data_IF_689975106748
#
_entry.id   IF_689975106748
#
_cell.length_a   1.000
_cell.length_b   1.000
_cell.length_c   1.000
_cell.angle_alpha   90.00
_cell.angle_beta   90.00
_cell.angle_gamma   90.00
#
_symmetry.space_group_name_H-M   'P 1'
#
loop_
_entity.id
_entity.type
_entity.pdbx_description
1 polymer ?
#
# COMPACT_ATOMS: atom_id res chain seq x y z
N UNK A 1 -28.62 32.18 20.78
CA UNK A 1 -28.65 31.16 19.17
C UNK A 1 -27.29 31.07 18.68
N UNK A 2 -26.54 30.16 19.45
CA UNK A 2 -25.12 30.17 18.15
C UNK A 2 -25.11 29.17 17.32
N UNK A 3 -24.86 30.10 16.34
CA UNK A 3 -24.48 29.33 14.73
C UNK A 3 -23.35 28.21 14.94
N UNK A 4 -23.55 27.19 14.67
CA UNK A 4 -22.20 26.62 14.57
C UNK A 4 -21.59 26.65 12.70
N UNK A 5 -20.62 27.04 12.59
CA UNK A 5 -19.92 27.55 11.60
C UNK A 5 -18.72 26.27 11.02
N UNK A 6 -19.52 25.30 10.80
CA UNK A 6 -18.95 23.78 10.07
C UNK A 6 -18.53 24.01 9.35
N UNK A 7 -16.83 23.98 8.70
CA UNK A 7 -16.69 23.94 7.39
C UNK A 7 -16.79 22.97 6.82
N UNK A 8 -17.04 23.17 5.08
CA UNK A 8 -17.54 22.53 4.50
C UNK A 8 -17.04 20.94 4.04
N UNK A 9 -17.28 20.04 4.13
CA UNK A 9 -16.89 18.63 3.84
C UNK A 9 -15.74 19.24 2.00
N UNK A 10 -14.60 18.63 2.02
CA UNK A 10 -13.92 18.69 0.89
C UNK A 10 -14.10 17.36 0.39
N UNK A 11 -14.34 17.15 -1.07
CA UNK A 11 -14.25 15.85 -1.64
C UNK A 11 -13.28 15.97 -2.95
N UNK A 12 -11.83 15.42 -2.59
CA UNK A 12 -11.05 15.13 -3.97
C UNK A 12 -10.90 13.82 -4.53
N UNK A 13 -11.00 13.93 -5.38
CA UNK A 13 -10.69 12.89 -6.53
C UNK A 13 -8.95 12.90 -7.01
N UNK A 14 -8.59 11.75 -6.64
CA UNK A 14 -7.10 11.56 -7.02
C UNK A 14 -7.03 10.60 -7.98
N UNK A 15 -6.32 10.23 -8.99
CA UNK A 15 -6.09 9.92 -10.07
C UNK A 15 -5.01 8.59 -9.54
N UNK A 16 -4.18 7.99 -8.86
CA UNK A 16 -4.15 6.68 -8.34
C UNK A 16 -3.40 7.06 -7.04
N UNK A 17 -3.59 5.77 -6.15
CA UNK A 17 -2.90 5.47 -4.76
C UNK A 17 -1.78 4.42 -5.12
N UNK A 18 -0.27 4.84 -5.09
CA UNK A 18 0.50 3.69 -5.57
C UNK A 18 1.45 3.55 -3.43
N UNK A 19 1.42 2.00 -3.58
CA UNK A 19 1.57 1.62 -2.47
C UNK A 19 3.35 2.29 -2.03
N UNK A 20 3.50 2.55 -0.81
CA UNK A 20 4.85 3.23 -0.52
C UNK A 20 6.06 2.13 -1.06
N UNK A 21 5.52 0.94 -0.84
CA UNK A 21 6.50 -0.31 -1.12
C UNK A 21 6.37 -1.24 -2.03
N UNK A 22 6.95 -1.39 -3.23
CA UNK A 22 6.40 -2.40 -4.13
C UNK A 22 6.77 -3.61 -3.15
N UNK A 23 5.71 -4.88 -4.28
CA UNK A 23 6.54 -6.40 -4.12
C UNK A 23 7.82 -6.65 -3.62
N UNK A 24 8.56 -7.60 -3.23
CA UNK A 24 9.78 -7.71 -3.09
C UNK A 24 10.30 -8.09 -1.94
N UNK A 25 11.40 -8.38 -2.23
CA UNK A 25 12.42 -8.34 -1.40
C UNK A 25 13.10 -7.30 -0.98
N UNK A 26 13.67 -7.03 0.45
CA UNK A 26 13.82 -5.72 1.00
C UNK A 26 15.10 -6.27 2.26
N UNK A 27 16.00 -5.15 2.34
CA UNK A 27 17.18 -5.39 3.81
C UNK A 27 17.01 -4.06 3.91
N UNK A 28 17.14 -4.55 5.44
CA UNK A 28 17.11 -3.41 6.49
C UNK A 28 18.61 -3.11 7.37
N UNK A 29 19.23 -2.19 6.75
CA UNK A 29 20.50 -1.95 7.26
C UNK A 29 20.60 -1.49 8.60
N UNK A 30 21.13 -1.58 9.86
CA UNK A 30 21.10 -0.79 11.02
C UNK A 30 22.44 0.16 11.03
N UNK A 31 22.79 0.91 10.69
CA UNK A 31 24.26 1.54 11.47
C UNK A 31 24.10 2.43 12.64
N UNK A 32 25.17 1.82 13.47
CA UNK A 32 25.19 2.76 14.74
C UNK A 32 26.48 3.25 15.42
N UNK A 33 26.64 4.47 15.43
CA UNK A 33 27.76 4.76 15.98
C UNK A 33 27.93 5.32 17.38
N UNK A 34 28.76 5.04 18.36
CA UNK A 34 28.80 4.55 19.99
C UNK A 34 30.05 5.63 19.99
N UNK A 35 29.37 7.03 20.91
CA UNK A 35 31.08 7.47 21.58
C UNK A 35 30.36 7.55 23.48
N UNK A 36 31.61 6.99 23.88
CA UNK A 36 31.82 7.23 25.45
C UNK A 36 32.67 7.98 25.59
N UNK A 37 32.75 9.11 26.33
CA UNK A 37 34.07 9.74 26.79
C UNK A 37 35.65 9.33 26.67
N UNK A 38 36.21 9.04 25.71
CA UNK A 38 36.96 8.27 25.38
C UNK A 38 37.45 6.72 25.36
N UNK A 39 36.59 6.53 26.30
CA UNK A 39 36.27 4.45 26.14
C UNK A 39 36.18 3.99 24.85
N UNK A 40 35.62 4.61 23.69
CA UNK A 40 35.26 4.19 22.67
C UNK A 40 35.87 5.07 21.40
N UNK A 41 36.28 5.10 20.38
CA UNK A 41 36.94 6.00 19.63
C UNK A 41 35.25 6.48 18.49
N UNK A 42 35.63 7.36 18.49
CA UNK A 42 34.20 8.06 17.88
C UNK A 42 33.85 7.69 16.46
N UNK A 43 34.69 7.02 16.23
CA UNK A 43 34.49 6.37 14.33
C UNK A 43 34.59 4.73 14.44
N UNK A 44 34.49 4.32 15.59
CA UNK A 44 33.41 2.88 15.73
C UNK A 44 32.35 2.62 15.11
N UNK A 45 32.37 2.19 13.92
CA UNK A 45 31.15 1.99 13.26
C UNK A 45 31.06 0.33 14.02
N UNK A 46 29.58 -0.19 14.00
CA UNK A 46 29.43 -1.49 14.24
C UNK A 46 28.48 -1.78 13.13
N UNK A 47 29.30 -2.96 12.03
CA UNK A 47 28.81 -3.55 11.13
C UNK A 47 27.10 -3.45 11.16
N UNK A 48 26.60 -3.35 10.28
CA UNK A 48 25.30 -3.30 10.16
C UNK A 48 24.84 -4.34 10.40
N UNK A 49 24.03 -4.96 11.45
CA UNK A 49 22.98 -6.21 11.24
C UNK A 49 22.23 -6.13 9.86
N UNK A 50 22.26 -6.38 9.19
CA UNK A 50 21.07 -6.89 7.84
C UNK A 50 20.07 -7.64 8.41
N UNK A 51 18.96 -7.14 7.77
CA UNK A 51 17.92 -8.17 8.22
C UNK A 51 16.77 -8.20 6.43
N UNK A 52 16.58 -9.20 5.61
CA UNK A 52 15.88 -9.53 4.39
C UNK A 52 14.25 -9.57 5.32
N UNK A 53 13.38 -8.81 4.14
CA UNK A 53 11.89 -9.11 4.49
C UNK A 53 11.43 -9.08 3.47
N UNK A 54 10.72 -9.74 3.21
CA UNK A 54 9.59 -9.70 1.89
C UNK A 54 8.31 -8.62 2.45
N UNK A 55 8.09 -8.15 1.01
CA UNK A 55 6.62 -7.33 1.09
C UNK A 55 5.80 -8.60 -0.06
N UNK A 56 4.96 -9.07 0.65
CA UNK A 56 3.94 -10.30 -0.06
C UNK A 56 3.06 -8.99 -1.06
N UNK A 57 2.37 -9.73 -2.37
CA UNK A 57 1.66 -9.44 -2.79
C UNK A 57 1.26 -10.59 -3.71
N UNK A 58 -0.22 -10.20 -3.05
CA UNK A 58 -1.36 -11.59 -3.91
C UNK A 58 -0.84 -11.18 -5.05
N UNK A 59 -1.06 -12.79 -5.87
CA UNK A 59 -0.88 -12.85 -7.46
C UNK A 59 -2.32 -13.52 -8.07
N UNK A 60 -2.59 -14.85 -7.55
CA UNK A 60 -4.16 -15.35 -7.93
C UNK A 60 -5.34 -15.56 -7.41
N UNK A 61 -5.22 -14.24 -6.37
CA UNK A 61 -6.57 -14.64 -5.59
C UNK A 61 -6.59 -13.24 -5.09
N UNK A 62 -8.31 -12.71 -4.95
CA UNK A 62 -8.12 -11.51 -4.40
C UNK A 62 -8.47 -12.01 -2.56
N UNK A 63 -7.80 -11.38 -1.56
CA UNK A 63 -8.94 -12.21 -0.51
C UNK A 63 -9.74 -11.76 0.00
N UNK A 64 -11.02 -12.76 0.05
CA UNK A 64 -12.42 -11.90 0.50
C UNK A 64 -12.22 -10.53 1.21
N UNK A 65 -11.28 -10.81 2.43
CA UNK A 65 -11.66 -9.13 3.54
C UNK A 65 -10.89 -7.93 2.38
N UNK A 66 -10.12 -8.09 1.54
CA UNK A 66 -10.17 -6.89 0.40
C UNK A 66 -10.88 -6.44 -0.64
N UNK A 67 -12.10 -6.99 -0.44
CA UNK A 67 -13.48 -6.91 -1.15
C UNK A 67 -14.22 -6.05 -0.13
N UNK A 68 -14.69 -5.11 -0.44
CA UNK A 68 -15.76 -4.24 -0.39
C UNK A 68 -17.02 -4.75 -0.74
N UNK A 69 -17.15 -4.68 -2.03
CA UNK A 69 -18.27 -5.08 -2.52
C UNK A 69 -18.18 -5.96 -3.59
N UNK A 70 -19.01 -6.43 -4.37
CA UNK A 70 -19.02 -6.83 -5.99
C UNK A 70 -20.62 -6.64 -6.38
N UNK A 71 -20.22 -5.90 -7.77
CA UNK A 71 -21.85 -5.79 -8.77
C UNK A 71 -21.46 -6.38 -9.80
N UNK A 72 -22.46 -6.59 -10.50
CA UNK A 72 -23.28 -7.73 -9.92
C UNK A 72 -23.19 -8.98 -8.57
N UNK A 73 -23.79 -9.13 -7.89
CA UNK A 73 -24.04 -10.12 -7.35
C UNK A 73 -23.64 -11.96 -7.84
N UNK A 74 -22.96 -12.40 -6.97
CA UNK A 74 -23.23 -13.89 -7.43
C UNK A 74 -24.16 -14.49 -7.61
N UNK A 75 -24.78 -15.46 -8.75
CA UNK A 75 -25.67 -15.66 -9.17
C UNK A 75 -27.17 -14.90 -8.86
N UNK A 76 -26.59 -13.44 -9.24
CA UNK A 76 -27.53 -12.68 -9.39
C UNK A 76 -28.61 -12.67 -10.15
N UNK A 77 -30.32 -12.62 -10.56
CA UNK A 77 -30.44 -13.22 -11.52
C UNK A 77 -31.88 -11.87 -12.33
N UNK A 78 -31.01 -10.20 -11.87
CA UNK A 78 -31.91 -9.32 -12.07
C UNK A 78 -31.43 -9.15 -14.17
N UNK A 79 -31.65 -8.40 -14.41
CA UNK A 79 -31.33 -7.19 -15.67
C UNK A 79 -30.28 -6.65 -15.25
N UNK A 80 -28.50 -6.80 -15.66
CA UNK A 80 -27.65 -6.06 -15.60
C UNK A 80 -27.10 -5.48 -17.40
N UNK A 81 -28.13 -5.66 -17.83
CA UNK A 81 -27.82 -5.22 -19.68
C UNK A 81 -27.08 -3.82 -19.48
N UNK A 82 -27.18 -3.01 -18.46
CA UNK A 82 -27.03 -1.81 -18.61
C UNK A 82 -26.29 -1.13 -17.59
N UNK A 83 -25.75 -2.78 -17.01
CA UNK A 83 -24.67 -2.23 -15.92
C UNK A 83 -23.03 -2.63 -16.76
N UNK A 84 -22.05 -1.85 -16.11
CA UNK A 84 -20.65 -2.50 -15.63
C UNK A 84 -20.27 -3.01 -14.34
N UNK A 85 -19.71 -3.93 -14.63
CA UNK A 85 -19.20 -5.15 -13.50
C UNK A 85 -18.12 -4.35 -12.96
N UNK A 86 -18.05 -4.38 -11.61
CA UNK A 86 -17.22 -3.63 -10.68
C UNK A 86 -17.34 -4.24 -9.28
N UNK A 87 -15.97 -3.81 -8.75
CA UNK A 87 -15.34 -4.59 -7.33
C UNK A 87 -15.23 -3.41 -6.84
N UNK A 88 -15.67 -2.99 -5.64
CA UNK A 88 -14.78 -1.84 -4.56
C UNK A 88 -14.17 -2.99 -3.50
N UNK A 89 -12.77 -2.05 -3.81
CA UNK A 89 -11.69 -2.85 -2.52
C UNK A 89 -11.76 -2.07 -1.30
N UNK A 90 -11.11 -2.51 -0.37
CA UNK A 90 -10.93 -1.87 1.09
C UNK A 90 -9.74 -1.33 0.96
N UNK A 91 -8.35 -2.02 0.24
CA UNK A 91 -7.46 -1.44 0.06
C UNK A 91 -7.29 -0.45 -0.88
N UNK A 92 -6.78 1.06 -0.96
CA UNK A 92 -6.97 1.69 -2.37
C UNK A 92 -5.85 1.38 -2.90
N UNK A 93 -4.71 1.00 -2.29
CA UNK A 93 -3.11 0.85 -3.07
C UNK A 93 -3.40 -0.50 -3.85
N UNK A 94 -4.28 -1.22 -3.58
CA UNK A 94 -4.52 -2.68 -4.23
C UNK A 94 -4.37 -2.80 -5.88
N UNK A 95 -4.96 -2.17 -6.49
CA UNK A 95 -4.82 -1.55 -8.30
C UNK A 95 -3.18 -1.36 -8.60
N UNK A 96 -2.54 -0.51 -7.54
CA UNK A 96 -1.36 -0.31 -7.99
C UNK A 96 -0.29 -1.06 -7.25
N UNK A 97 -0.51 -1.88 -6.71
CA UNK A 97 0.61 -2.94 -6.43
C UNK A 97 1.16 -3.99 -7.35
N UNK A 98 1.12 -4.01 -8.26
CA UNK A 98 1.43 -4.70 -9.70
C UNK A 98 0.92 -3.69 -10.90
N UNK A 99 1.71 -4.15 -12.19
CA UNK A 99 1.74 -3.68 -13.46
C UNK A 99 0.98 -4.69 -13.94
N UNK A 100 0.17 -4.29 -15.21
CA UNK A 100 -0.51 -5.49 -16.05
C UNK A 100 -0.05 -5.46 -16.84
N UNK A 101 1.33 -5.20 -17.69
CA UNK A 101 1.99 -5.07 -18.30
C UNK A 101 3.55 -5.42 -18.09
N UNK A 102 3.80 -6.66 -18.42
CA UNK A 102 5.51 -6.81 -17.93
C UNK A 102 6.52 -5.99 -18.80
N UNK A 103 7.42 -5.18 -18.04
CA UNK A 103 8.41 -4.51 -18.28
C UNK A 103 8.34 -3.33 -18.29
N UNK A 104 7.39 -2.34 -17.63
CA UNK A 104 6.80 -1.02 -17.91
C UNK A 104 7.95 -0.21 -16.06
N UNK A 105 8.90 -0.43 -16.08
CA UNK A 105 9.23 -0.13 -14.92
C UNK A 105 9.89 1.25 -15.49
N UNK A 106 8.62 2.33 -14.68
CA UNK A 106 9.23 4.01 -14.64
C UNK A 106 9.98 3.75 -13.63
N UNK A 107 11.59 3.55 -13.63
CA UNK A 107 12.13 4.20 -12.08
C UNK A 107 12.40 5.41 -12.07
#
# INVERSE_FOLDING_TARGET
MSVNNEKPTKIEFIQYHQPALKDGEYQIAVSQTIAVNGRIPKDTEFGPPVKTFFVAGQRFHLDPQDIHAVFPPDHSLGDHSNVLPHIVLNRSTLPWERMAIPGDKKT
#
